data_IF_717067496158
#
_entry.id   IF_717067496158
#
_cell.length_a   1.000
_cell.length_b   1.000
_cell.length_c   1.000
_cell.angle_alpha   90.00
_cell.angle_beta   90.00
_cell.angle_gamma   90.00
#
_symmetry.space_group_name_H-M   'P 1'
#
loop_
_entity.id
_entity.type
_entity.pdbx_description
1 polymer ?
#
# COMPACT_ATOMS: atom_id res chain seq x y z
N UNK A 1 -6.17 -23.40 -13.46
CA UNK A 1 -4.84 -22.68 -12.47
C UNK A 1 -5.10 -22.45 -11.26
N UNK A 2 -4.71 -22.65 -10.33
CA UNK A 2 -5.43 -22.01 -9.26
C UNK A 2 -5.29 -20.38 -9.08
N UNK A 3 -6.31 -19.48 -9.17
CA UNK A 3 -6.04 -18.29 -8.78
C UNK A 3 -5.80 -17.51 -7.71
N UNK A 4 -4.83 -17.95 -7.46
CA UNK A 4 -4.19 -17.68 -6.42
C UNK A 4 -3.16 -16.31 -6.53
N UNK A 5 -2.79 -15.29 -5.68
CA UNK A 5 -1.78 -14.00 -5.92
C UNK A 5 -1.69 -13.57 -4.64
N UNK A 6 0.09 -13.20 -4.71
CA UNK A 6 0.20 -12.81 -3.36
C UNK A 6 0.42 -11.40 -3.57
N UNK A 7 0.53 -10.08 -2.73
CA UNK A 7 0.57 -9.11 -3.23
C UNK A 7 1.36 -8.36 -1.86
N UNK A 8 1.88 -7.18 -2.20
CA UNK A 8 2.55 -6.47 -1.14
C UNK A 8 2.04 -5.18 -1.16
N UNK A 9 2.06 -4.02 -0.27
CA UNK A 9 1.59 -2.67 -0.07
C UNK A 9 2.19 -2.34 1.37
N UNK A 10 3.42 -0.87 0.84
CA UNK A 10 3.82 -0.40 1.27
C UNK A 10 3.01 0.97 2.21
N UNK A 11 3.08 0.50 3.19
CA UNK A 11 2.41 1.57 4.50
C UNK A 11 3.48 2.76 4.99
N UNK A 12 3.40 3.67 3.46
CA UNK A 12 4.42 4.88 3.73
C UNK A 12 3.86 5.90 4.90
N UNK A 13 5.07 6.25 5.54
CA UNK A 13 4.95 7.58 6.42
C UNK A 13 6.08 8.20 6.55
N UNK A 14 5.68 9.60 5.88
CA UNK A 14 6.87 10.75 6.02
C UNK A 14 6.35 11.52 6.82
N UNK A 15 6.73 12.15 7.32
CA UNK A 15 6.36 13.40 8.42
C UNK A 15 5.24 13.30 9.33
N UNK A 16 5.23 11.97 9.64
CA UNK A 16 3.77 11.76 10.39
C UNK A 16 2.01 11.69 9.33
N UNK A 17 2.63 11.67 8.34
CA UNK A 17 1.56 11.58 7.02
C UNK A 17 1.52 10.37 6.28
N UNK A 18 0.29 9.57 5.85
CA UNK A 18 0.47 7.86 5.08
C UNK A 18 0.67 8.62 4.06
N UNK A 19 0.88 8.00 2.80
CA UNK A 19 0.77 8.00 1.51
C UNK A 19 -0.09 7.73 0.98
N UNK A 20 -1.30 8.11 0.51
CA UNK A 20 -2.28 7.27 -0.28
C UNK A 20 -2.73 7.50 -2.13
N UNK A 21 -2.76 7.15 -2.46
CA UNK A 21 -2.94 6.83 -4.20
C UNK A 21 -4.29 6.35 -4.64
N UNK A 22 -4.85 7.20 -5.49
CA UNK A 22 -6.32 7.28 -6.23
C UNK A 22 -6.06 6.41 -7.55
N UNK A 23 -6.79 4.99 -7.20
CA UNK A 23 -6.67 3.96 -8.99
C UNK A 23 -7.32 5.22 -9.97
N UNK A 24 -7.13 4.93 -10.89
CA UNK A 24 -7.49 5.38 -12.08
C UNK A 24 -8.78 4.90 -12.21
N UNK A 25 -9.73 6.17 -13.17
CA UNK A 25 -11.01 5.66 -13.19
C UNK A 25 -11.72 4.50 -14.18
N UNK A 26 -10.65 4.08 -14.92
CA UNK A 26 -10.97 3.20 -16.34
C UNK A 26 -10.09 2.35 -15.46
N UNK A 27 -10.02 1.92 -14.10
CA UNK A 27 -9.53 0.63 -13.64
C UNK A 27 -10.70 -0.20 -13.60
N UNK A 28 -10.60 -1.89 -13.57
CA UNK A 28 -11.51 -2.65 -13.48
C UNK A 28 -11.85 -3.17 -12.50
N UNK A 29 -11.24 -2.97 -11.74
CA UNK A 29 -11.50 -3.22 -10.07
C UNK A 29 -11.35 -1.74 -9.19
N UNK A 30 -12.22 -1.47 -8.45
CA UNK A 30 -12.59 -0.20 -7.68
C UNK A 30 -12.19 0.98 -8.56
N UNK A 31 -12.68 1.56 -9.31
CA UNK A 31 -12.07 3.01 -9.94
C UNK A 31 -12.39 3.64 -9.64
N UNK A 32 -11.16 4.80 -9.48
CA UNK A 32 -11.58 5.87 -8.70
C UNK A 32 -11.37 5.61 -6.63
N UNK A 33 -11.38 4.87 -6.28
CA UNK A 33 -10.90 3.99 -4.90
C UNK A 33 -9.07 5.01 -4.62
N UNK A 34 -9.53 5.32 -3.17
CA UNK A 34 -7.98 5.19 -2.28
C UNK A 34 -7.37 4.02 -1.77
N UNK A 35 -6.03 4.18 -2.22
CA UNK A 35 -5.19 2.85 -1.37
C UNK A 35 -4.28 3.31 -1.15
N UNK A 36 -3.41 2.26 -0.30
CA UNK A 36 -1.87 2.25 -0.39
C UNK A 36 -1.13 1.72 -1.60
N UNK A 37 -0.07 2.30 -1.88
CA UNK A 37 0.98 1.89 -3.18
C UNK A 37 0.75 0.54 -2.98
N UNK A 38 1.75 -0.19 -3.98
CA UNK A 38 1.75 -1.60 -4.20
C UNK A 38 0.98 -2.63 -5.22
N UNK A 39 1.79 -3.37 -5.45
CA UNK A 39 0.63 -4.74 -5.86
C UNK A 39 1.07 -6.18 -6.30
N UNK A 40 1.27 -6.60 -7.58
CA UNK A 40 1.36 -8.17 -7.50
C UNK A 40 2.44 -8.74 -7.29
N UNK A 41 3.22 -9.45 -6.41
CA UNK A 41 4.32 -10.65 -6.50
C UNK A 41 4.46 -11.26 -7.98
N UNK A 42 5.68 -10.98 -8.28
CA UNK A 42 5.85 -11.90 -9.34
C UNK A 42 6.32 -13.24 -8.79
N UNK A 43 6.74 -14.25 -9.33
CA UNK A 43 6.77 -15.53 -9.42
C UNK A 43 8.49 -15.61 -8.21
N UNK A 44 8.27 -16.28 -7.68
CA UNK A 44 9.65 -16.41 -6.89
C UNK A 44 10.55 -15.28 -6.65
N UNK A 45 9.62 -14.18 -6.94
CA UNK A 45 9.90 -12.10 -6.19
C UNK A 45 9.95 -12.49 -4.61
N UNK A 46 10.88 -12.00 -4.22
CA UNK A 46 11.07 -11.43 -2.40
C UNK A 46 10.33 -10.21 -2.47
N UNK A 47 8.94 -10.53 -1.44
CA UNK A 47 8.01 -9.52 -0.83
C UNK A 47 8.58 -7.74 -0.56
N UNK A 48 10.04 -8.14 0.06
CA UNK A 48 10.43 -6.68 -0.20
C UNK A 48 11.12 -5.92 -1.45
N UNK A 49 11.50 -6.98 -1.99
CA UNK A 49 11.85 -6.25 -3.45
C UNK A 49 10.83 -6.33 -4.28
N UNK A 50 9.93 -6.88 -4.33
CA UNK A 50 8.28 -6.57 -5.10
C UNK A 50 7.53 -5.09 -4.35
N UNK A 51 7.51 -4.91 -2.79
CA UNK A 51 7.06 -3.50 -2.27
C UNK A 51 7.78 -2.46 -2.86
N UNK A 52 9.27 -2.80 -2.76
CA UNK A 52 9.80 -1.77 -3.31
C UNK A 52 9.43 -1.64 -4.84
N UNK A 53 9.63 -2.35 -5.65
CA UNK A 53 9.48 -2.43 -7.13
C UNK A 53 8.42 -2.05 -7.41
N UNK A 54 7.08 -1.78 -6.73
CA UNK A 54 5.95 -1.50 -7.00
C UNK A 54 5.67 -0.20 -7.03
N UNK A 55 5.78 0.19 -5.36
CA UNK A 55 6.24 1.43 -5.04
C UNK A 55 6.62 2.59 -5.92
N UNK A 56 7.81 2.04 -6.66
CA UNK A 56 9.03 3.15 -7.16
C UNK A 56 8.19 3.13 -8.40
N UNK A 57 7.83 2.08 -8.93
CA UNK A 57 6.78 2.50 -10.49
C UNK A 57 5.79 3.16 -10.27
N UNK A 58 4.99 2.92 -9.14
CA UNK A 58 3.57 3.41 -8.68
C UNK A 58 4.00 5.00 -8.85
N UNK A 59 4.95 5.29 -7.76
CA UNK A 59 4.71 6.74 -6.94
C UNK A 59 6.21 7.73 -7.57
N UNK A 60 7.37 6.62 -8.04
CA UNK A 60 8.56 7.17 -8.43
C UNK A 60 9.48 7.02 -6.31
N UNK A 61 8.98 6.99 -6.09
CA UNK A 61 9.48 7.18 -3.86
C UNK A 61 10.24 5.78 -3.98
N UNK A 62 11.53 5.60 -3.22
CA UNK A 62 12.07 4.79 -2.66
C UNK A 62 12.16 4.79 -1.21
N UNK A 63 12.11 3.15 -0.88
CA UNK A 63 11.46 3.16 0.26
C UNK A 63 12.79 1.97 0.97
N UNK A 64 12.88 2.67 2.21
CA UNK A 64 13.17 1.08 3.14
C UNK A 64 12.05 0.68 3.48
N UNK A 65 11.74 -0.87 3.94
CA UNK A 65 11.11 -1.44 4.34
C UNK A 65 11.02 -1.93 5.85
N UNK A 66 11.05 -1.53 6.87
CA UNK A 66 11.12 -1.50 8.32
C UNK A 66 9.98 -2.72 8.62
N UNK A 67 9.17 -3.31 8.86
CA UNK A 67 8.85 -4.59 9.37
C UNK A 67 7.32 -4.77 8.48
N UNK A 68 6.86 -5.75 8.77
CA UNK A 68 5.40 -6.26 8.21
C UNK A 68 4.71 -5.50 9.21
N UNK A 69 3.51 -5.63 9.16
CA UNK A 69 2.59 -4.52 9.51
C UNK A 69 1.36 -6.01 9.47
N UNK A 70 0.88 -6.38 8.63
CA UNK A 70 -0.25 -7.01 8.47
C UNK A 70 -0.02 -8.13 7.20
N UNK A 71 -0.88 -9.30 7.71
CA UNK A 71 -0.95 -9.73 6.32
C UNK A 71 -2.89 -9.86 6.18
N UNK A 72 -3.27 -9.86 5.11
CA UNK A 72 -4.78 -9.77 5.01
C UNK A 72 -5.10 -11.27 3.66
N UNK A 73 -6.04 -11.78 3.39
CA UNK A 73 -6.57 -13.16 2.81
C UNK A 73 -7.83 -12.35 2.62
N UNK A 74 -8.07 -12.87 1.10
CA UNK A 74 -9.42 -12.59 0.45
C UNK A 74 -9.83 -13.15 -0.68
N UNK A 75 -11.07 -13.19 -0.75
CA UNK A 75 -11.17 -13.84 -2.45
C UNK A 75 -12.07 -12.48 -2.77
N UNK A 76 -11.65 -11.71 -3.85
CA UNK A 76 -11.90 -11.00 -5.01
C UNK A 76 -13.59 -11.74 -5.77
N UNK A 77 -14.51 -10.31 -6.21
CA UNK A 77 -15.34 -10.97 -6.64
C UNK A 77 -15.15 -11.65 -8.21
N UNK A 78 -14.24 -11.58 -8.79
CA UNK A 78 -13.49 -12.38 -10.01
C UNK A 78 -13.00 -13.48 -9.54
N UNK A 79 -13.58 -14.24 -8.17
CA UNK A 79 -12.90 -15.41 -7.55
C UNK A 79 -11.02 -15.47 -7.67
N UNK A 80 -10.42 -14.44 -7.83
CA UNK A 80 -9.22 -14.51 -7.53
C UNK A 80 -8.90 -14.24 -5.89
N UNK A 81 -8.55 -15.25 -5.31
CA UNK A 81 -7.99 -15.12 -3.89
C UNK A 81 -6.10 -14.59 -4.06
N UNK A 82 -6.01 -13.66 -2.87
CA UNK A 82 -5.18 -12.50 -2.33
C UNK A 82 -4.62 -12.99 -1.03
N UNK A 83 -3.14 -13.28 -1.13
CA UNK A 83 -2.93 -13.07 -0.16
C UNK A 83 -1.74 -11.78 0.28
N UNK A 84 -2.56 -10.64 0.56
CA UNK A 84 -1.82 -9.40 0.60
C UNK A 84 -0.83 -9.32 1.83
N UNK A 85 0.64 -8.66 1.70
CA UNK A 85 1.19 -8.42 2.85
C UNK A 85 1.11 -6.67 3.20
N UNK A 86 1.63 -6.44 4.43
CA UNK A 86 1.59 -4.86 4.04
C UNK A 86 2.32 -4.81 5.08
N UNK A 87 3.61 -3.78 5.11
CA UNK A 87 4.40 -3.48 5.22
C UNK A 87 4.88 -2.05 5.79
N UNK A 88 5.27 -1.83 6.62
CA UNK A 88 5.43 -0.49 7.39
C UNK A 88 7.06 0.10 6.40
N UNK A 89 7.02 1.14 5.64
CA UNK A 89 7.62 2.05 4.82
C UNK A 89 7.91 3.53 5.45
N UNK A 90 9.50 3.53 5.15
CA UNK A 90 10.00 5.09 5.19
C UNK A 90 10.55 5.30 3.94
N UNK A 91 9.85 6.81 3.67
CA UNK A 91 10.50 7.06 2.02
C UNK A 91 11.62 7.55 2.21
N UNK A 92 12.54 7.34 1.22
CA UNK A 92 14.14 8.25 0.90
C UNK A 92 14.08 9.03 0.83
N UNK A 93 13.05 9.47 -0.57
CA UNK A 93 12.78 10.67 -0.57
C UNK A 93 11.41 11.34 -1.29
N UNK A 94 11.12 12.49 -1.36
CA UNK A 94 9.79 12.74 -0.74
C UNK A 94 8.81 13.53 -2.34
N UNK A 95 9.30 13.16 -3.37
CA UNK A 95 8.62 13.58 -4.64
C UNK A 95 8.00 12.51 -5.53
N UNK A 96 6.77 12.58 -5.35
CA UNK A 96 6.05 11.95 -5.86
C UNK A 96 5.75 11.78 -7.27
N UNK A 97 6.11 10.91 -7.86
CA UNK A 97 5.70 10.91 -9.67
C UNK A 97 4.69 9.91 -9.79
N UNK A 98 3.54 10.08 -10.14
CA UNK A 98 2.45 9.03 -10.24
C UNK A 98 2.88 8.00 -12.36
N UNK A 99 2.66 6.69 -12.03
CA UNK A 99 2.16 6.19 -13.01
C UNK A 99 1.33 6.15 -13.55
N UNK A 100 0.23 5.60 -14.38
CA UNK A 100 -0.70 5.74 -15.61
C UNK A 100 -2.03 4.89 -14.57
N UNK A 101 -1.30 3.98 -13.69
CA UNK A 101 -2.23 3.08 -12.61
C UNK A 101 -2.83 4.61 -11.63
N UNK A 102 -2.40 5.38 -11.65
CA UNK A 102 -2.90 6.11 -10.20
C UNK A 102 -3.40 7.66 -11.05
N UNK A 103 -4.16 8.50 -10.46
CA UNK A 103 -4.63 9.62 -11.02
C UNK A 103 -4.32 11.11 -10.00
N UNK A 104 -4.30 10.69 -8.62
CA UNK A 104 -3.98 11.46 -7.71
C UNK A 104 -3.29 11.02 -6.48
N UNK A 105 -2.34 11.66 -5.36
CA UNK A 105 -1.92 11.09 -4.69
C UNK A 105 -2.16 12.29 -3.33
N UNK A 106 -2.09 11.36 -1.90
CA UNK A 106 -2.09 12.51 -1.57
C UNK A 106 -1.47 11.54 0.10
N UNK A 107 -0.49 13.09 1.18
CA UNK A 107 0.11 12.90 2.46
C UNK A 107 -0.83 13.35 3.40
N UNK A 108 -1.83 12.00 3.74
CA UNK A 108 -2.97 12.53 5.24
C UNK A 108 -2.76 11.74 6.60
N UNK A 109 -2.70 12.77 7.21
CA UNK A 109 -3.18 12.36 8.60
C UNK A 109 -4.03 10.80 8.73
N UNK A 110 -3.56 10.26 10.18
CA UNK A 110 -4.24 9.03 9.94
C UNK A 110 -5.63 8.86 10.12
N UNK A 111 -5.92 10.09 10.59
CA UNK A 111 -7.58 10.42 11.05
C UNK A 111 -8.29 10.22 8.91
N UNK A 112 -7.45 11.40 8.68
CA UNK A 112 -8.36 11.51 7.38
C UNK A 112 -7.88 10.14 6.14
N UNK A 113 -6.77 9.42 6.51
CA UNK A 113 -6.79 7.70 6.06
C UNK A 113 -7.98 7.02 5.49
N UNK A 114 -8.43 6.95 7.68
CA UNK A 114 -9.79 6.14 7.59
C UNK A 114 -10.79 6.71 6.67
N UNK A 115 -10.86 7.97 6.83
CA UNK A 115 -12.44 8.92 6.02
C UNK A 115 -12.35 8.64 4.48
N UNK A 116 -11.14 8.67 4.03
CA UNK A 116 -10.31 8.30 2.55
C UNK A 116 -10.68 7.06 2.07
N UNK A 117 -9.93 5.96 2.99
CA UNK A 117 -9.65 4.19 2.71
C UNK A 117 -10.96 3.76 2.68
N UNK A 118 -11.26 2.42 1.92
CA UNK A 118 -12.53 1.82 2.47
C UNK A 118 -11.56 0.97 3.89
N UNK A 119 -13.19 0.14 4.64
CA UNK A 119 -13.07 -0.44 5.79
C UNK A 119 -11.93 -1.17 5.98
N UNK A 120 -11.61 -1.69 4.64
CA UNK A 120 -10.83 -2.82 4.69
C UNK A 120 -8.87 -2.27 5.39
N UNK A 121 -8.68 -0.91 5.19
CA UNK A 121 -7.60 -0.63 5.90
C UNK A 121 -7.72 0.21 7.69
N UNK A 122 -8.88 0.01 7.68
CA UNK A 122 -9.22 1.13 8.68
C UNK A 122 -8.66 0.63 9.98
N UNK A 123 -8.21 -1.06 10.60
CA UNK A 123 -7.96 -1.52 11.54
C UNK A 123 -5.99 -1.99 11.15
N UNK A 124 -5.65 -1.55 10.19
CA UNK A 124 -4.47 -1.45 9.46
C UNK A 124 -3.74 0.17 10.01
N UNK A 125 -4.44 0.92 9.80
CA UNK A 125 -4.50 2.44 10.20
C UNK A 125 -4.45 2.20 11.52
N UNK A 126 -5.42 1.70 12.48
CA UNK A 126 -5.33 1.88 13.93
C UNK A 126 -4.23 0.84 14.10
N UNK A 127 -3.75 -0.80 13.73
CA UNK A 127 -2.35 -0.67 14.13
C UNK A 127 -1.66 -0.49 13.97
N UNK A 128 -0.91 0.63 13.59
CA UNK A 128 0.30 1.48 13.34
C UNK A 128 -0.05 2.44 14.59
N UNK A 129 -0.68 3.00 15.72
CA UNK A 129 -1.17 3.61 16.54
C UNK A 129 -0.75 2.59 17.98
N UNK A 130 -1.60 1.33 17.37
CA UNK A 130 -1.84 0.67 19.06
C UNK A 130 -0.42 -0.32 19.38
N UNK A 131 0.16 -0.76 18.25
CA UNK A 131 1.98 -0.93 18.25
C UNK A 131 2.57 -0.02 18.55
N UNK A 132 2.33 1.19 18.47
CA UNK A 132 3.53 2.54 18.48
C UNK A 132 4.35 2.61 17.18
N UNK A 133 4.22 1.76 15.65
CA UNK A 133 5.37 1.87 15.39
C UNK A 133 5.66 2.68 14.50
N UNK A 134 4.76 4.00 15.14
CA UNK A 134 6.09 5.88 14.66
C UNK A 134 7.47 5.59 15.58
N UNK A 135 7.81 4.59 16.50
CA UNK A 135 9.13 4.71 17.06
C UNK A 135 9.88 3.73 16.29
N UNK A 136 9.50 3.07 15.23
CA UNK A 136 10.01 2.39 14.17
C UNK A 136 11.15 3.50 12.98
N UNK A 137 10.24 4.57 12.80
CA UNK A 137 10.50 6.01 11.51
C UNK A 137 11.90 6.76 11.68
N UNK A 138 12.09 7.01 13.17
CA UNK A 138 13.19 7.46 13.86
C UNK A 138 14.59 7.11 13.49
#
# INVERSE_FOLDING_TARGET
MDNFRVAAKSFIVNDGKLLIVKRRSNDVMKPSMWEIPGGRLELGENPFDGVKRETHEETGLDINVLHPMSVRHFTRSDNQTITMLVFLCKALNDTVTLSEEHTAYEWVDMSQAKDKLGLFFHDIVDTFHTLELQKHLL
#
